data_IF_474017179146
#
_entry.id   IF_474017179146
#
_cell.length_a   1.000
_cell.length_b   1.000
_cell.length_c   1.000
_cell.angle_alpha   90.00
_cell.angle_beta   90.00
_cell.angle_gamma   90.00
#
_symmetry.space_group_name_H-M   'P 1'
#
loop_
_entity.id
_entity.type
_entity.pdbx_description
1 polymer ?
#
# COMPACT_ATOMS: atom_id res chain seq x y z
N UNK A 1 34.94 -15.81 -16.64
CA UNK A 1 33.77 -15.90 -17.70
C UNK A 1 32.92 -14.70 -16.86
N UNK A 2 33.02 -13.44 -17.51
CA UNK A 2 32.28 -12.20 -17.41
C UNK A 2 30.91 -12.35 -17.86
N UNK A 3 29.80 -12.44 -17.03
CA UNK A 3 28.44 -12.17 -17.85
C UNK A 3 28.42 -11.09 -17.97
N UNK A 4 28.05 -10.25 -18.74
CA UNK A 4 27.77 -8.92 -19.18
C UNK A 4 26.25 -8.24 -18.22
N UNK A 5 26.30 -7.27 -17.88
CA UNK A 5 25.03 -6.87 -17.05
C UNK A 5 24.14 -6.47 -18.05
N UNK A 6 24.34 -6.24 -19.48
CA UNK A 6 23.06 -5.73 -20.50
C UNK A 6 21.83 -7.43 -20.55
N UNK A 7 22.50 -8.07 -20.53
CA UNK A 7 21.50 -9.68 -21.06
C UNK A 7 20.67 -9.86 -19.87
N UNK A 8 21.35 -10.03 -18.71
CA UNK A 8 20.12 -9.78 -17.33
C UNK A 8 18.76 -8.31 -17.55
N UNK A 9 19.31 -7.35 -17.98
CA UNK A 9 18.49 -6.32 -18.15
C UNK A 9 17.90 -6.62 -19.35
N UNK A 10 17.84 -6.84 -20.27
CA UNK A 10 16.91 -7.35 -21.35
C UNK A 10 16.11 -8.43 -21.12
N UNK A 11 16.99 -9.42 -20.39
CA UNK A 11 15.44 -10.62 -20.07
C UNK A 11 14.67 -10.25 -19.21
N UNK A 12 14.68 -9.04 -17.93
CA UNK A 12 13.88 -8.30 -17.27
C UNK A 12 12.84 -7.78 -18.09
N UNK A 13 13.41 -6.93 -19.16
CA UNK A 13 12.30 -6.23 -19.80
C UNK A 13 11.92 -7.16 -21.14
N UNK A 14 11.60 -8.55 -21.26
CA UNK A 14 10.65 -9.31 -22.09
C UNK A 14 9.71 -9.93 -21.12
N UNK A 15 10.06 -9.95 -19.90
CA UNK A 15 9.21 -10.30 -19.00
C UNK A 15 7.97 -9.62 -18.54
N UNK A 16 8.08 -8.65 -19.43
CA UNK A 16 7.04 -7.39 -18.98
C UNK A 16 6.17 -7.18 -20.15
N UNK A 17 6.20 -7.63 -21.37
CA UNK A 17 5.08 -8.49 -22.42
C UNK A 17 4.40 -8.99 -22.54
N UNK A 18 3.82 -9.60 -21.36
CA UNK A 18 2.66 -10.38 -21.30
C UNK A 18 1.27 -9.61 -21.69
N UNK A 19 0.71 -10.03 -22.38
CA UNK A 19 -0.77 -9.94 -23.15
C UNK A 19 -1.64 -9.12 -22.07
N UNK A 20 -1.94 -7.88 -22.13
CA UNK A 20 -3.01 -7.30 -22.03
C UNK A 20 -4.47 -7.76 -22.68
N UNK A 21 -5.31 -8.25 -21.30
CA UNK A 21 -6.72 -8.78 -21.97
C UNK A 21 -7.57 -8.10 -20.88
N UNK A 22 -8.19 -7.12 -21.23
CA UNK A 22 -9.58 -6.67 -20.18
C UNK A 22 -10.24 -7.39 -19.53
N UNK A 23 -10.46 -7.71 -18.99
CA UNK A 23 -11.39 -8.97 -17.97
C UNK A 23 -12.17 -8.05 -16.73
N UNK A 24 -13.23 -8.50 -16.29
CA UNK A 24 -13.70 -8.39 -15.42
C UNK A 24 -12.08 -7.79 -14.29
N UNK A 25 -12.11 -7.25 -13.72
CA UNK A 25 -10.88 -7.04 -12.73
C UNK A 25 -11.50 -7.97 -11.39
N UNK A 26 -10.69 -9.22 -11.41
CA UNK A 26 -10.75 -9.83 -9.93
C UNK A 26 -10.29 -9.73 -8.83
N UNK A 27 -11.81 -9.39 -8.17
CA UNK A 27 -11.93 -8.06 -6.69
C UNK A 27 -10.36 -9.50 -6.03
N UNK A 28 -9.38 -8.07 -5.23
CA UNK A 28 -9.28 -8.33 -4.89
C UNK A 28 -9.21 -8.50 -3.32
N UNK A 29 -8.68 -9.37 -2.37
CA UNK A 29 -8.91 -9.31 -0.86
C UNK A 29 -8.88 -7.93 -0.69
N UNK A 30 -9.68 -6.93 0.33
CA UNK A 30 -9.57 -5.98 1.13
C UNK A 30 -8.46 -5.51 1.64
N UNK A 31 -8.08 -6.76 2.34
CA UNK A 31 -6.63 -6.77 3.19
C UNK A 31 -5.48 -6.31 2.00
N UNK A 32 -5.16 -6.67 1.11
CA UNK A 32 -4.38 -6.65 0.05
C UNK A 32 -4.38 -5.13 0.23
N UNK A 33 -5.59 -4.30 0.05
CA UNK A 33 -5.23 -2.90 -0.74
C UNK A 33 -5.32 -2.07 0.18
N UNK A 34 -5.86 -2.26 1.60
CA UNK A 34 -5.85 -1.44 2.65
C UNK A 34 -4.21 -0.72 3.10
N UNK A 35 -3.72 0.31 3.60
CA UNK A 35 -2.50 0.66 3.98
C UNK A 35 -2.04 -0.57 5.04
N UNK A 36 -0.80 -0.38 5.14
CA UNK A 36 -0.46 -2.01 5.85
C UNK A 36 0.37 -0.92 7.09
N UNK A 37 0.83 0.26 7.09
CA UNK A 37 1.33 0.53 8.49
C UNK A 37 0.21 1.58 9.10
N UNK A 38 0.28 2.60 10.21
CA UNK A 38 0.06 3.60 10.54
C UNK A 38 0.86 5.07 9.92
N UNK A 39 2.38 4.44 9.38
CA UNK A 39 2.93 5.61 9.44
C UNK A 39 2.46 5.38 7.22
N UNK A 40 2.40 4.56 6.63
CA UNK A 40 1.74 4.37 5.49
C UNK A 40 0.66 5.07 5.32
N UNK A 41 -0.42 5.03 6.34
CA UNK A 41 -1.76 5.86 5.61
C UNK A 41 -1.20 7.13 6.49
N UNK A 42 -0.64 7.54 7.43
CA UNK A 42 -0.13 8.90 7.37
C UNK A 42 0.17 9.55 7.00
N UNK A 43 0.73 9.13 5.81
CA UNK A 43 1.57 10.04 4.14
C UNK A 43 0.54 9.81 3.31
N UNK A 44 -0.63 9.27 3.03
CA UNK A 44 -1.50 9.10 1.98
C UNK A 44 -1.11 7.89 1.35
N UNK A 45 -0.23 7.32 1.77
CA UNK A 45 0.39 6.32 1.13
C UNK A 45 1.91 6.72 0.00
N UNK A 46 2.12 7.79 0.52
CA UNK A 46 3.62 8.32 -0.60
C UNK A 46 4.73 7.79 0.09
N UNK A 47 4.92 6.78 0.88
CA UNK A 47 5.75 6.25 1.70
C UNK A 47 6.77 5.66 1.28
N UNK A 48 6.49 4.58 0.01
CA UNK A 48 7.27 3.85 -0.73
C UNK A 48 8.44 3.27 -0.32
N UNK A 49 9.13 5.09 -0.14
CA UNK A 49 10.57 5.20 -0.04
C UNK A 49 11.34 5.60 0.96
N UNK A 50 10.28 5.61 2.05
CA UNK A 50 10.96 6.55 3.26
C UNK A 50 12.70 6.53 3.73
N UNK A 51 13.55 7.49 4.49
CA UNK A 51 14.60 7.62 4.57
C UNK A 51 15.10 6.75 5.79
N UNK A 52 14.24 6.79 6.86
CA UNK A 52 13.96 5.65 8.10
C UNK A 52 12.51 4.45 7.88
N UNK A 53 13.03 3.87 8.11
CA UNK A 53 11.93 2.31 7.85
C UNK A 53 11.80 1.94 9.19
N UNK A 54 10.27 1.24 9.30
CA UNK A 54 10.07 0.44 10.05
C UNK A 54 9.55 -0.64 9.95
N UNK A 55 9.60 -2.10 10.62
CA UNK A 55 8.91 -3.07 10.28
C UNK A 55 7.28 -2.95 9.74
N UNK A 56 6.79 -2.17 10.19
CA UNK A 56 5.39 -1.96 9.40
C UNK A 56 5.53 -1.71 8.19
N UNK A 57 6.54 -0.69 7.44
CA UNK A 57 6.87 -0.42 6.21
C UNK A 57 7.13 -1.32 5.18
N UNK A 58 7.95 -2.12 5.60
CA UNK A 58 8.00 -3.57 4.79
C UNK A 58 7.34 -4.19 4.23
N UNK A 59 5.96 -4.42 4.69
CA UNK A 59 5.02 -4.36 4.39
C UNK A 59 4.26 -4.07 2.76
N UNK A 60 4.73 -2.92 2.78
CA UNK A 60 4.29 -1.88 1.36
C UNK A 60 5.24 -2.19 0.03
N UNK A 61 6.63 -2.43 1.35
CA UNK A 61 8.00 -2.46 0.15
C UNK A 61 9.31 -3.07 1.07
N UNK A 62 9.44 -4.18 0.37
CA UNK A 62 10.07 -5.63 1.18
C UNK A 62 11.39 -5.23 1.26
N UNK A 63 12.14 -4.26 0.20
CA UNK A 63 13.01 -4.20 0.16
C UNK A 63 14.26 -2.69 1.10
N UNK A 64 12.95 -2.41 2.19
CA UNK A 64 12.82 -1.38 3.16
C UNK A 64 13.15 -2.33 4.56
N UNK A 65 13.20 -3.59 4.00
CA UNK A 65 13.96 -4.64 5.52
C UNK A 65 15.29 -4.39 5.16
N UNK A 66 16.07 -4.34 6.59
CA UNK A 66 17.50 -4.38 7.04
C UNK A 66 17.87 -4.59 8.23
N UNK A 67 19.35 -4.76 8.44
CA UNK A 67 19.72 -5.50 9.56
C UNK A 67 19.25 -4.26 11.00
N UNK A 68 18.33 -3.07 11.30
CA UNK A 68 18.00 -2.36 12.39
C UNK A 68 16.79 -2.91 12.34
N UNK A 69 15.72 -3.74 11.61
CA UNK A 69 15.04 -4.41 12.33
C UNK A 69 14.82 -5.64 12.61
N UNK A 70 15.95 -6.18 12.96
CA UNK A 70 16.64 -7.37 13.58
C UNK A 70 16.00 -7.53 14.97
N UNK A 71 15.26 -8.16 15.29
CA UNK A 71 14.53 -8.42 16.87
C UNK A 71 13.75 -7.49 17.03
N UNK A 72 13.22 -7.17 16.15
CA UNK A 72 11.90 -5.99 16.32
C UNK A 72 10.68 -7.00 16.31
N UNK A 73 9.64 -6.31 17.01
CA UNK A 73 8.31 -7.48 17.08
C UNK A 73 7.13 -5.67 16.80
N UNK A 74 6.73 -5.64 15.64
CA UNK A 74 5.59 -4.71 15.20
C UNK A 74 4.27 -5.09 15.75
N UNK A 75 3.46 -4.27 16.17
CA UNK A 75 1.77 -4.31 16.43
C UNK A 75 1.16 -3.38 15.23
N UNK A 76 0.05 -3.36 14.86
CA UNK A 76 -0.33 -2.83 14.43
C UNK A 76 -1.96 -2.88 14.20
N UNK A 77 -2.83 -2.16 14.37
CA UNK A 77 -4.38 -1.47 14.77
C UNK A 77 -5.00 -0.70 13.56
N UNK A 78 -5.91 -0.76 12.90
CA UNK A 78 -6.54 -0.17 11.89
C UNK A 78 -8.58 -0.09 12.74
N UNK A 79 -8.52 0.87 13.00
CA UNK A 79 -9.89 1.16 13.17
C UNK A 79 -10.46 2.22 11.56
N UNK A 80 -11.67 1.15 11.03
CA UNK A 80 -11.96 1.92 9.91
C UNK A 80 -13.33 2.24 9.63
N UNK A 81 -14.37 2.85 8.91
CA UNK A 81 -15.32 3.21 9.53
C UNK A 81 -16.49 2.45 9.05
N UNK A 82 -17.55 2.13 9.22
CA UNK A 82 -18.63 1.09 9.09
C UNK A 82 -18.15 -0.59 9.76
N UNK A 83 -17.71 -0.24 10.93
CA UNK A 83 -17.23 -1.68 11.82
C UNK A 83 -16.61 -2.50 11.25
N UNK A 84 -15.49 -2.30 9.94
CA UNK A 84 -14.51 -2.57 9.73
C UNK A 84 -13.11 -2.48 10.56
N UNK A 85 -12.10 -3.31 10.74
CA UNK A 85 -11.21 -3.23 11.74
C UNK A 85 -10.29 -4.34 11.05
N UNK A 86 -8.88 -3.91 11.26
CA UNK A 86 -7.53 -4.25 10.71
C UNK A 86 -6.75 -4.57 11.86
N UNK A 87 -6.04 -5.89 12.14
CA UNK A 87 -5.11 -6.14 12.56
C UNK A 87 -3.85 -6.84 12.13
N UNK A 88 -2.77 -5.92 12.76
CA UNK A 88 -1.55 -7.08 12.30
C UNK A 88 -0.17 -7.38 13.24
N UNK A 89 0.95 -8.55 13.11
CA UNK A 89 1.62 -8.72 14.39
C UNK A 89 2.81 -9.14 12.97
N UNK A 90 3.70 -8.60 13.40
CA UNK A 90 4.82 -8.57 12.63
C UNK A 90 6.00 -8.92 13.05
N UNK A 91 7.08 -9.85 13.36
CA UNK A 91 8.24 -9.79 13.42
C UNK A 91 9.59 -9.79 12.46
N UNK A 92 10.68 -9.47 12.86
CA UNK A 92 11.67 -9.76 11.93
C UNK A 92 13.51 -10.48 12.68
N UNK A 93 13.93 -11.05 11.89
CA UNK A 93 15.23 -12.02 12.09
C UNK A 93 16.45 -11.55 11.66
N UNK A 94 17.70 -11.59 11.84
CA UNK A 94 18.73 -11.66 10.90
C UNK A 94 19.63 -12.78 11.42
N UNK A 95 19.62 -13.88 10.50
CA UNK A 95 20.44 -15.34 11.05
C UNK A 95 21.85 -14.57 11.34
N UNK A 96 22.55 -15.25 12.45
CA UNK A 96 24.11 -14.88 12.73
C UNK A 96 24.81 -15.07 11.63
N UNK A 97 26.10 -14.12 11.10
CA UNK A 97 26.63 -14.19 10.01
C UNK A 97 26.05 -14.07 8.67
N UNK A 98 24.63 -13.65 8.58
CA UNK A 98 24.05 -13.70 6.97
C UNK A 98 23.65 -12.15 7.09
N UNK A 99 24.25 -11.77 6.14
CA UNK A 99 23.78 -10.36 5.32
C UNK A 99 22.07 -10.17 5.27
N UNK A 100 21.44 -11.18 4.76
CA UNK A 100 19.81 -11.16 4.65
C UNK A 100 19.36 -11.08 6.04
N UNK A 101 18.08 -10.44 6.14
CA UNK A 101 17.02 -10.43 7.16
C UNK A 101 15.95 -10.71 6.93
N UNK A 102 15.09 -11.38 7.83
CA UNK A 102 13.99 -12.04 7.02
C UNK A 102 12.86 -11.56 7.99
N UNK A 103 11.27 -11.47 7.58
CA UNK A 103 10.69 -11.18 8.46
C UNK A 103 9.46 -12.21 8.39
N UNK A 104 8.29 -12.30 9.23
CA UNK A 104 7.27 -12.89 9.14
C UNK A 104 6.02 -12.30 9.93
N UNK A 105 4.87 -12.31 9.59
CA UNK A 105 3.62 -12.25 10.45
C UNK A 105 1.88 -12.33 9.91
N UNK A 106 1.35 -12.46 10.64
CA UNK A 106 -0.19 -12.38 10.33
C UNK A 106 -0.78 -11.41 10.25
N UNK A 107 -1.81 -10.55 9.28
CA UNK A 107 -2.33 -9.97 9.01
C UNK A 107 -4.50 -10.26 8.95
N UNK A 108 -5.17 -9.64 10.13
CA UNK A 108 -6.50 -9.52 9.88
C UNK A 108 -7.62 -8.57 9.51
N UNK A 109 -8.02 -8.79 8.68
CA UNK A 109 -9.31 -7.84 8.46
C UNK A 109 -10.51 -8.05 8.58
N UNK A 110 -11.24 -7.78 9.68
CA UNK A 110 -12.88 -8.35 9.62
C UNK A 110 -13.41 -6.54 9.34
N UNK A 111 -14.30 -7.18 8.07
CA UNK A 111 -15.37 -6.41 7.88
C UNK A 111 -16.83 -6.29 8.68
N UNK A 112 -17.05 -6.55 9.64
CA UNK A 112 -17.87 -6.40 10.87
C UNK A 112 -18.90 -7.27 10.32
N UNK A 113 -20.09 -7.15 10.89
CA UNK A 113 -21.58 -7.87 10.62
C UNK A 113 -22.25 -7.44 9.83
N UNK A 114 -23.14 -8.06 8.69
CA UNK A 114 -23.75 -8.05 8.01
C UNK A 114 -25.20 -8.60 8.25
N UNK A 115 -26.54 -7.73 7.70
CA UNK A 115 -27.72 -8.25 7.97
C UNK A 115 -27.72 -8.94 6.41
N UNK A 116 -28.13 -10.15 6.24
CA UNK A 116 -28.77 -10.59 5.28
C UNK A 116 -30.03 -10.19 4.95
N UNK A 117 -30.26 -9.95 3.99
CA UNK A 117 -31.42 -9.75 3.17
C UNK A 117 -32.03 -10.59 1.94
N UNK A 118 -33.42 -11.17 2.10
CA UNK A 118 -34.17 -11.71 0.15
C UNK A 118 -33.97 -10.74 -0.57
N UNK A 119 -34.48 -11.25 -1.75
CA UNK A 119 -34.73 -10.43 -3.01
C UNK A 119 -35.73 -9.20 -2.11
N UNK A 120 -36.80 -9.93 -1.67
CA UNK A 120 -38.06 -8.99 -1.10
C UNK A 120 -37.92 -8.31 0.02
N UNK A 121 -36.42 -8.31 0.49
CA UNK A 121 -36.20 -7.05 1.42
C UNK A 121 -36.00 -8.09 3.02
N UNK A 122 -36.91 -9.33 3.17
CA UNK A 122 -37.00 -9.77 4.01
C UNK A 122 -35.58 -10.02 5.19
N UNK A 123 -35.44 -9.99 6.33
CA UNK A 123 -34.24 -10.23 6.93
C UNK A 123 -34.44 -11.78 6.68
N UNK A 124 -32.78 -12.68 6.59
CA UNK A 124 -32.99 -13.80 6.56
C UNK A 124 -31.51 -14.77 7.60
N UNK A 125 -31.37 -13.19 8.27
CA UNK A 125 -30.11 -13.60 9.34
C UNK A 125 -28.85 -12.79 9.36
N UNK A 126 -27.93 -12.57 9.68
CA UNK A 126 -26.65 -11.85 9.75
C UNK A 126 -25.34 -13.15 9.29
N UNK A 127 -24.42 -12.54 8.41
CA UNK A 127 -23.05 -13.20 8.39
C UNK A 127 -21.93 -12.04 8.47
N UNK A 128 -21.19 -12.46 8.80
CA UNK A 128 -19.54 -11.89 8.46
C UNK A 128 -18.95 -11.93 7.45
N UNK A 129 -17.98 -11.23 7.30
CA UNK A 129 -16.89 -11.41 5.86
C UNK A 129 -15.57 -10.59 7.18
N UNK A 130 -14.36 -11.63 6.29
CA UNK A 130 -13.31 -11.71 6.93
C UNK A 130 -12.46 -12.13 6.18
N UNK A 131 -10.66 -11.48 5.61
CA UNK A 131 -9.46 -11.38 5.46
C UNK A 131 -8.31 -11.92 6.61
N UNK A 132 -7.95 -13.11 6.33
CA UNK A 132 -6.68 -13.33 6.87
C UNK A 132 -5.37 -13.37 6.01
N UNK A 133 -4.31 -13.36 6.37
CA UNK A 133 -3.11 -13.29 5.54
C UNK A 133 -2.04 -13.29 6.29
N UNK A 134 -0.73 -14.50 6.00
CA UNK A 134 0.22 -15.32 6.37
C UNK A 134 1.01 -14.38 5.77
N UNK A 135 2.01 -13.40 6.11
CA UNK A 135 3.06 -12.92 5.21
C UNK A 135 4.56 -13.37 5.75
N UNK A 136 5.54 -13.47 4.78
CA UNK A 136 6.73 -13.72 5.00
C UNK A 136 7.88 -13.31 3.80
N UNK A 137 8.49 -13.05 4.51
CA UNK A 137 9.79 -12.40 3.19
C UNK A 137 11.04 -12.03 3.71
N UNK A 138 11.85 -11.61 3.12
CA UNK A 138 13.24 -11.35 3.50
C UNK A 138 13.87 -10.25 2.47
N UNK A 139 15.01 -9.66 3.12
CA UNK A 139 15.49 -8.85 2.45
C UNK A 139 17.26 -8.85 2.33
N UNK A 140 17.81 -8.63 1.26
CA UNK A 140 19.07 -8.94 0.64
C UNK A 140 20.16 -7.70 0.19
N UNK A 141 20.90 -6.77 0.97
CA UNK A 141 22.05 -5.96 0.56
C UNK A 141 22.27 -6.28 -0.40
N UNK A 142 22.28 -6.26 -1.46
CA UNK A 142 23.54 -6.15 -3.07
C UNK A 142 24.82 -5.54 -3.15
N UNK A 143 24.69 -4.18 -2.57
CA UNK A 143 25.78 -3.26 -2.91
C UNK A 143 25.64 -2.44 -1.18
N UNK A 144 26.34 -1.32 -1.02
CA UNK A 144 26.31 -0.63 0.58
C UNK A 144 25.05 0.29 0.25
N UNK A 145 24.45 0.32 -1.13
CA UNK A 145 23.35 1.16 -0.93
C UNK A 145 22.15 0.73 -1.83
N UNK A 146 22.29 -0.22 -2.38
CA UNK A 146 21.25 -1.33 -3.23
C UNK A 146 20.78 -2.26 -2.74
N UNK A 147 19.44 -2.56 -2.16
CA UNK A 147 19.26 -3.96 -1.18
C UNK A 147 17.51 -4.59 -2.30
N UNK A 148 17.54 -5.63 -2.55
CA UNK A 148 16.43 -6.48 -3.08
C UNK A 148 15.72 -7.18 -2.07
N UNK A 149 14.16 -6.64 -1.94
CA UNK A 149 13.35 -7.86 -1.31
C UNK A 149 12.31 -8.34 -1.73
N UNK A 150 11.45 -9.03 -1.16
CA UNK A 150 11.08 -9.84 -1.58
C UNK A 150 9.90 -10.43 -0.47
N UNK A 151 8.24 -10.62 -0.29
CA UNK A 151 7.83 -10.92 0.19
C UNK A 151 6.41 -11.75 -0.21
N UNK A 152 6.45 -12.79 0.65
CA UNK A 152 5.16 -13.92 -0.25
C UNK A 152 4.12 -13.82 0.68
N UNK A 153 3.08 -13.71 0.48
CA UNK A 153 1.31 -13.57 0.79
C UNK A 153 0.71 -14.98 0.76
N UNK A 154 0.09 -15.35 2.07
CA UNK A 154 -0.77 -17.19 1.94
C UNK A 154 -2.04 -16.41 2.29
N UNK A 155 -3.50 -16.69 2.10
CA UNK A 155 -4.30 -15.81 3.02
C UNK A 155 -5.70 -16.50 2.58
N UNK A 156 -7.04 -16.36 3.38
CA UNK A 156 -7.95 -16.68 3.16
C UNK A 156 -8.86 -15.75 2.80
N UNK A 157 -9.98 -15.40 2.47
CA UNK A 157 -11.27 -14.08 2.42
C UNK A 157 -12.29 -15.13 2.62
N UNK A 158 -13.26 -15.08 3.44
CA UNK A 158 -14.39 -15.21 4.07
C UNK A 158 -15.45 -14.49 3.82
N UNK A 159 -16.39 -14.88 3.33
CA UNK A 159 -17.68 -13.84 2.64
C UNK A 159 -19.00 -14.98 3.31
N UNK A 160 -19.46 -14.31 4.17
CA UNK A 160 -20.75 -15.68 4.50
C UNK A 160 -20.48 -16.92 4.54
N UNK A 161 -20.80 -18.07 3.28
CA UNK A 161 -20.38 -19.10 3.34
C UNK A 161 -19.18 -19.27 2.00
N UNK A 162 -18.92 -18.26 1.43
CA UNK A 162 -17.84 -18.66 0.63
C UNK A 162 -16.36 -18.22 1.26
N UNK A 163 -15.45 -19.18 0.62
CA UNK A 163 -14.54 -19.12 1.45
C UNK A 163 -13.38 -18.71 0.04
N UNK A 164 -12.55 -18.30 -0.07
CA UNK A 164 -11.39 -18.38 -1.15
C UNK A 164 -10.26 -17.77 -0.60
N UNK A 165 -8.92 -18.96 -1.37
CA UNK A 165 -8.06 -18.54 -0.94
C UNK A 165 -6.81 -17.90 -1.66
N UNK A 166 -5.83 -17.16 -1.24
CA UNK A 166 -5.37 -16.38 -1.97
C UNK A 166 -3.88 -16.21 -2.09
N UNK A 167 -3.07 -16.30 -2.74
CA UNK A 167 -1.75 -15.80 -2.78
C UNK A 167 -1.31 -14.84 -3.41
N UNK A 168 0.07 -14.29 -3.24
CA UNK A 168 0.78 -13.01 -3.56
C UNK A 168 2.11 -13.16 -3.71
N UNK A 169 3.04 -12.62 -4.62
CA UNK A 169 4.49 -12.13 -4.60
C UNK A 169 4.58 -10.87 -4.56
N UNK A 170 5.53 -10.37 -3.68
CA UNK A 170 5.79 -8.59 -3.81
C UNK A 170 7.49 -8.56 -4.06
N UNK A 171 7.88 -7.81 -5.10
CA UNK A 171 9.75 -8.16 -4.78
C UNK A 171 9.45 -6.20 -4.85
N UNK A 172 10.70 -5.95 -3.97
CA UNK A 172 11.27 -4.83 -4.34
C UNK A 172 12.56 -4.16 -4.23
N UNK A 173 12.64 -3.56 -4.66
CA UNK A 173 14.25 -2.59 -4.94
C UNK A 173 14.64 -1.16 -4.09
N UNK A 174 15.10 -1.24 -3.69
CA UNK A 174 15.37 0.01 -2.92
C UNK A 174 17.04 0.33 -3.62
N UNK A 175 17.17 1.88 -3.78
CA UNK A 175 18.50 2.68 -3.61
C UNK A 175 18.54 3.72 -2.93
N UNK A 176 19.69 3.32 -1.58
CA UNK A 176 19.74 4.72 -0.97
C UNK A 176 21.02 5.45 -0.31
N UNK A 177 20.96 6.83 -0.86
CA UNK A 177 22.44 7.68 -0.88
C UNK A 177 22.00 8.46 0.56
N UNK A 178 22.61 7.52 1.89
CA UNK A 178 22.90 8.23 2.95
C UNK A 178 23.30 10.22 2.63
N UNK A 179 25.12 10.01 2.15
CA UNK A 179 25.24 11.21 2.44
C UNK A 179 24.32 12.32 1.41
N UNK A 180 23.47 11.73 0.55
CA UNK A 180 22.18 12.40 -0.12
C UNK A 180 21.30 13.28 0.60
N UNK A 181 20.72 12.22 1.92
CA UNK A 181 19.73 11.72 2.39
C UNK A 181 18.60 11.56 1.23
N UNK A 182 18.61 10.29 0.06
CA UNK A 182 17.65 10.72 -0.94
C UNK A 182 18.04 8.78 -1.03
N UNK A 183 16.42 8.39 -0.84
CA UNK A 183 16.04 7.18 -1.24
C UNK A 183 15.42 7.31 -2.68
N UNK A 184 15.40 6.01 -3.75
CA UNK A 184 14.46 5.40 -4.33
C UNK A 184 13.94 4.32 -4.17
N UNK A 185 12.78 3.99 -4.85
CA UNK A 185 12.07 2.37 -4.35
C UNK A 185 11.56 2.25 -5.76
N UNK A 186 11.40 0.90 -6.42
CA UNK A 186 10.56 0.16 -7.34
C UNK A 186 10.05 -0.91 -6.52
N UNK A 187 8.93 -1.06 -6.59
CA UNK A 187 7.62 -1.77 -6.00
C UNK A 187 7.22 -2.39 -6.82
N UNK A 188 6.80 -3.78 -7.14
CA UNK A 188 6.15 -4.72 -8.02
C UNK A 188 5.56 -5.86 -7.69
N UNK A 189 4.45 -6.09 -7.68
CA UNK A 189 3.50 -7.16 -7.42
C UNK A 189 3.28 -8.19 -8.97
N UNK A 190 4.33 -9.15 -9.29
CA UNK A 190 4.05 -9.92 -10.43
C UNK A 190 3.47 -10.96 -10.61
N UNK A 191 2.08 -11.46 -9.11
CA UNK A 191 1.96 -12.14 -9.48
C UNK A 191 1.18 -12.51 -8.08
N UNK A 192 -0.64 -12.77 -8.34
CA UNK A 192 -0.80 -12.71 -6.92
C UNK A 192 -2.59 -13.62 -7.95
N UNK A 193 -3.02 -13.87 -6.70
CA UNK A 193 -4.46 -14.77 -7.28
C UNK A 193 -5.13 -15.21 -6.31
N UNK A 194 -6.40 -15.66 -6.44
CA UNK A 194 -7.53 -15.93 -5.52
C UNK A 194 -8.43 -17.66 -6.33
N UNK A 195 -8.41 -18.41 -5.39
CA UNK A 195 -9.28 -19.73 -6.36
C UNK A 195 -10.48 -20.15 -4.81
N UNK A 196 -11.70 -19.67 -5.68
CA UNK A 196 -13.41 -20.18 -4.87
C UNK A 196 -12.69 -21.30 -4.02
N UNK A 197 -13.45 -21.58 -3.34
CA UNK A 197 -13.43 -22.97 -2.14
C UNK A 197 -14.55 -23.35 -2.70
N UNK A 198 -15.22 -24.79 -3.52
CA UNK A 198 -16.41 -25.16 -3.29
C UNK A 198 -17.30 -24.62 -4.32
N UNK A 199 -17.21 -23.95 -5.15
CA UNK A 199 -17.32 -23.06 -6.63
C UNK A 199 -16.79 -24.08 -7.98
N UNK A 200 -17.24 -22.83 -9.18
CA UNK A 200 -16.80 -23.95 -9.91
C UNK A 200 -15.13 -23.93 -10.50
N UNK A 201 -14.17 -23.64 -9.75
CA UNK A 201 -12.79 -23.97 -9.62
C UNK A 201 -11.96 -22.37 -10.38
N UNK A 202 -12.93 -21.41 -11.11
CA UNK A 202 -12.67 -20.50 -11.62
C UNK A 202 -11.08 -19.56 -10.53
N UNK A 203 -10.07 -19.40 -10.87
CA UNK A 203 -8.82 -19.13 -10.12
C UNK A 203 -9.00 -17.26 -11.15
N UNK A 204 -9.04 -16.53 -10.07
CA UNK A 204 -8.57 -14.92 -10.12
C UNK A 204 -7.73 -14.63 -10.75
N UNK A 205 -7.27 -14.00 -11.60
CA UNK A 205 -5.51 -13.49 -11.33
C UNK A 205 -5.79 -11.69 -10.98
N UNK A 206 -4.65 -11.52 -9.71
CA UNK A 206 -4.68 -10.06 -9.79
C UNK A 206 -3.77 -9.53 -10.84
N UNK A 207 -4.07 -8.34 -11.32
CA UNK A 207 -3.25 -7.66 -11.92
C UNK A 207 -2.19 -7.02 -11.71
N UNK A 208 -0.99 -6.62 -12.32
CA UNK A 208 -0.04 -6.78 -11.63
C UNK A 208 0.63 -5.35 -10.84
N UNK A 209 0.87 -4.72 -10.18
CA UNK A 209 1.39 -3.46 -10.03
C UNK A 209 2.55 -3.14 -9.93
N UNK A 210 3.12 -1.94 -10.69
CA UNK A 210 4.60 -1.42 -10.71
C UNK A 210 4.23 -0.02 -10.02
N UNK A 211 5.25 0.07 -8.98
CA UNK A 211 5.34 1.57 -8.41
C UNK A 211 6.86 1.76 -8.15
N UNK A 212 6.95 3.36 -8.27
CA UNK A 212 7.94 4.28 -7.81
C UNK A 212 8.26 4.93 -6.54
N UNK A 213 8.86 5.30 -6.31
CA UNK A 213 8.95 5.96 -5.14
C UNK A 213 10.22 7.07 -5.06
N UNK A 214 10.12 7.93 -4.26
CA UNK A 214 11.45 9.18 -3.75
C UNK A 214 11.46 9.58 -2.45
N UNK A 215 11.86 9.72 -1.71
CA UNK A 215 12.40 10.59 -0.80
C UNK A 215 13.81 10.91 -0.84
N UNK A 216 13.57 12.53 -0.39
CA UNK A 216 14.76 13.71 -0.37
C UNK A 216 14.13 14.33 0.95
N UNK A 217 15.81 14.12 1.40
CA UNK A 217 15.49 15.00 3.26
C UNK A 217 16.41 16.01 2.36
N UNK A 218 16.67 16.95 3.37
CA UNK A 218 17.56 18.44 3.45
C UNK A 218 18.26 18.48 4.15
N UNK A 219 19.75 18.81 4.38
CA UNK A 219 20.78 19.08 5.58
C UNK A 219 20.47 20.08 6.60
N UNK A 220 19.91 21.16 6.02
CA UNK A 220 19.61 22.57 6.59
C UNK A 220 17.93 22.82 6.90
N UNK A 221 17.31 21.32 6.72
CA UNK A 221 15.62 21.64 6.89
C UNK A 221 15.14 20.36 7.55
N UNK A 222 14.44 20.40 8.95
CA UNK A 222 13.83 18.86 9.39
C UNK A 222 12.79 18.11 9.02
N UNK A 223 12.71 18.56 7.88
CA UNK A 223 11.39 18.02 6.57
C UNK A 223 12.15 17.05 5.55
N UNK A 224 11.15 15.83 5.24
CA UNK A 224 11.81 15.17 3.74
C UNK A 224 10.51 14.87 3.32
N UNK A 225 10.90 14.88 2.12
CA UNK A 225 9.62 14.80 1.02
C UNK A 225 10.34 14.09 0.27
N UNK A 226 8.75 13.05 0.56
CA UNK A 226 7.93 11.88 -0.27
C UNK A 226 7.18 11.85 -1.69
N UNK A 227 7.16 10.87 -2.44
CA UNK A 227 6.46 10.82 -3.78
C UNK A 227 6.30 9.56 -4.01
N UNK A 228 4.85 9.42 -4.48
CA UNK A 228 4.97 7.75 -4.98
C UNK A 228 4.23 7.65 -6.15
N UNK A 229 4.52 7.34 -7.71
CA UNK A 229 3.98 7.27 -8.62
C UNK A 229 3.40 5.60 -8.46
N UNK A 230 2.51 5.52 -8.45
CA UNK A 230 1.66 3.90 -8.58
C UNK A 230 0.83 3.59 -10.10
N UNK A 231 0.56 2.36 -10.03
CA UNK A 231 -0.20 1.78 -10.77
C UNK A 231 0.29 1.84 -12.17
N UNK A 232 1.90 1.92 -12.29
CA UNK A 232 2.32 2.36 -14.19
C UNK A 232 1.89 1.41 -15.20
N UNK A 233 1.62 0.41 -14.98
CA UNK A 233 1.22 -0.52 -16.01
C UNK A 233 -0.38 -0.13 -16.82
N UNK A 234 -1.35 1.15 -15.47
CA UNK A 234 -2.73 1.27 -16.13
C UNK A 234 -2.64 2.99 -16.80
N UNK A 235 -2.87 3.45 -18.17
CA UNK A 235 -2.59 4.97 -17.81
C UNK A 235 -3.92 5.51 -17.75
N UNK A 236 -5.06 5.14 -17.96
CA UNK A 236 -6.10 5.72 -17.52
C UNK A 236 -6.94 5.13 -16.21
N UNK A 237 -7.01 5.51 -15.12
CA UNK A 237 -7.28 5.50 -14.02
C UNK A 237 -8.71 5.81 -13.69
N UNK A 238 -8.88 7.02 -14.87
CA UNK A 238 -10.09 7.57 -14.22
C UNK A 238 -11.56 7.05 -14.74
N UNK A 239 -12.50 7.03 -14.27
CA UNK A 239 -13.79 6.38 -15.01
C UNK A 239 -14.12 7.07 -16.28
N UNK A 240 -15.08 5.75 -16.90
CA UNK A 240 -14.99 6.18 -18.22
C UNK A 240 -16.28 7.29 -18.17
N UNK A 241 -15.88 8.21 -18.97
CA UNK A 241 -16.96 9.45 -19.96
C UNK A 241 -16.40 10.38 -19.15
N UNK A 242 -15.12 10.37 -17.91
CA UNK A 242 -15.30 11.24 -16.94
C UNK A 242 -14.58 12.91 -17.87
N UNK A 243 -13.71 12.64 -19.13
CA UNK A 243 -12.96 13.22 -20.16
C UNK A 243 -14.03 13.65 -20.91
N UNK A 244 -15.32 12.95 -21.60
CA UNK A 244 -16.57 13.74 -22.24
C UNK A 244 -17.41 14.74 -22.40
N UNK A 245 -17.57 15.52 -23.46
CA UNK A 245 -17.99 16.57 -23.60
C UNK A 245 -19.39 16.23 -23.27
N UNK A 246 -20.30 17.09 -22.51
CA UNK A 246 -22.02 16.50 -22.21
C UNK A 246 -22.52 17.40 -23.16
N UNK A 247 -23.67 17.01 -23.83
CA UNK A 247 -24.72 17.77 -24.35
C UNK A 247 -26.15 18.02 -23.22
N UNK A 248 -25.69 19.18 -23.06
CA UNK A 248 -27.38 19.74 -22.60
C UNK A 248 -28.69 19.11 -23.41
N UNK A 249 -29.18 18.59 -21.82
CA UNK A 249 -30.59 17.65 -22.52
C UNK A 249 -31.52 18.39 -22.89
N UNK A 250 -31.47 20.08 -22.96
CA UNK A 250 -32.70 20.71 -22.81
C UNK A 250 -32.19 21.20 -24.07
N UNK A 251 -31.25 21.76 -24.86
CA UNK A 251 -30.75 22.52 -25.54
C UNK A 251 -30.08 21.92 -27.16
N UNK A 252 -29.29 20.90 -26.59
CA UNK A 252 -29.20 20.19 -27.77
C UNK A 252 -27.42 20.20 -27.64
N UNK A 253 -26.81 21.51 -26.77
CA UNK A 253 -25.20 22.17 -27.54
C UNK A 253 -24.24 20.88 -26.42
N UNK A 254 -23.47 21.05 -26.94
CA UNK A 254 -22.18 20.60 -26.39
C UNK A 254 -21.88 21.40 -25.31
N UNK A 255 -21.60 21.12 -24.09
CA UNK A 255 -20.79 21.90 -23.24
C UNK A 255 -19.30 20.87 -23.42
N UNK A 256 -18.45 21.73 -23.47
CA UNK A 256 -17.48 20.90 -23.43
C UNK A 256 -16.93 20.76 -21.97
N UNK A 257 -15.80 19.89 -21.70
CA UNK A 257 -15.21 19.56 -20.46
C UNK A 257 -13.80 20.06 -20.54
N UNK A 258 -13.78 21.46 -19.40
CA UNK A 258 -12.55 21.77 -19.33
C UNK A 258 -11.80 21.28 -18.45
N UNK A 259 -11.74 20.01 -18.02
CA UNK A 259 -10.14 19.71 -17.80
C UNK A 259 -9.34 18.98 -18.10
N UNK A 260 -8.19 19.34 -17.92
CA UNK A 260 -7.00 19.05 -18.46
C UNK A 260 -6.93 17.29 -18.28
N UNK A 261 -7.28 16.75 -18.79
CA UNK A 261 -7.45 15.17 -18.99
C UNK A 261 -5.49 14.67 -18.69
N UNK A 262 -5.09 15.01 -19.52
CA UNK A 262 -3.39 14.56 -19.35
C UNK A 262 -2.35 14.56 -17.99
N UNK A 263 -3.32 15.52 -17.69
CA UNK A 263 -2.53 16.54 -16.12
C UNK A 263 -3.23 15.87 -14.96
N UNK A 264 -5.03 15.49 -15.23
CA UNK A 264 -5.03 14.78 -14.25
C UNK A 264 -4.94 12.87 -14.50
N UNK A 265 -5.00 12.56 -15.46
CA UNK A 265 -4.20 11.33 -15.34
C UNK A 265 -3.05 10.87 -14.88
N UNK A 266 -1.66 12.14 -15.25
CA UNK A 266 -0.35 11.83 -14.80
C UNK A 266 -0.78 11.81 -13.30
N UNK A 267 -1.46 13.03 -12.25
CA UNK A 267 -1.87 12.97 -10.80
C UNK A 267 -2.44 12.00 -10.61
N UNK A 268 -3.40 11.00 -10.85
CA UNK A 268 -3.62 10.28 -10.53
C UNK A 268 -2.75 9.03 -10.15
N UNK A 269 -2.36 9.15 -10.67
CA UNK A 269 -1.20 8.12 -10.25
C UNK A 269 0.02 8.64 -9.15
N UNK A 270 -0.53 9.73 -8.77
CA UNK A 270 1.07 10.29 -7.57
C UNK A 270 0.22 10.73 -6.14
N UNK A 271 1.13 9.59 -5.36
CA UNK A 271 0.99 9.90 -3.91
C UNK A 271 2.00 11.46 -3.35
N UNK A 272 1.90 12.56 -2.78
CA UNK A 272 2.76 13.57 -2.47
C UNK A 272 2.60 13.09 -0.92
N UNK A 273 3.97 13.62 -0.32
CA UNK A 273 3.48 13.75 1.39
C UNK A 273 5.17 14.58 2.29
N UNK A 274 5.14 14.18 3.00
CA UNK A 274 6.24 15.02 4.04
C UNK A 274 6.16 14.70 5.56
N UNK A 275 7.61 14.18 5.62
CA UNK A 275 7.59 14.12 6.78
C UNK A 275 8.81 15.15 7.77
N UNK A 276 8.05 15.64 9.32
CA UNK A 276 8.72 16.79 9.25
C UNK A 276 9.47 15.94 10.79
N UNK A 277 10.75 16.10 11.29
CA UNK A 277 11.71 15.67 12.74
C UNK A 277 11.27 16.68 13.54
N UNK A 278 10.36 16.46 14.55
CA UNK A 278 10.00 17.43 15.73
C UNK A 278 11.09 17.70 16.64
N UNK A 279 12.51 17.06 16.52
CA UNK A 279 13.31 16.23 17.73
C UNK A 279 13.17 15.52 18.82
N UNK A 280 13.71 14.91 19.72
CA UNK A 280 13.53 14.21 21.42
C UNK A 280 12.57 12.91 20.32
N UNK A 281 12.53 12.69 19.17
CA UNK A 281 11.87 11.28 19.32
C UNK A 281 10.41 11.73 18.56
N UNK A 282 10.43 12.79 17.91
CA UNK A 282 8.51 12.79 17.44
C UNK A 282 8.90 13.53 16.09
N UNK A 283 7.97 12.77 15.76
CA UNK A 283 7.83 13.15 13.84
C UNK A 283 6.27 13.69 13.71
N UNK A 284 5.84 14.42 12.54
CA UNK A 284 4.85 14.86 12.06
C UNK A 284 4.68 14.06 10.82
N UNK A 285 3.44 13.82 10.12
CA UNK A 285 3.90 13.34 8.49
C UNK A 285 2.32 13.89 8.09
N UNK A 286 2.49 14.17 6.80
CA UNK A 286 1.32 15.00 5.98
C UNK A 286 1.26 14.16 4.80
N UNK A 287 -0.02 13.76 3.94
CA UNK A 287 0.35 13.79 2.85
C UNK A 287 -1.12 13.76 2.26
N UNK A 288 -1.21 13.73 1.01
CA UNK A 288 -1.99 13.97 0.05
C UNK A 288 -1.77 12.72 -1.09
N UNK A 289 -3.45 12.54 -1.54
CA UNK A 289 -3.36 11.55 -2.35
C UNK A 289 -4.32 11.77 -3.59
N UNK A 290 -4.10 12.53 -4.58
CA UNK A 290 -4.23 13.01 -5.61
C UNK A 290 -6.05 11.85 -6.37
N UNK A 291 -5.66 10.89 -6.68
CA UNK A 291 -6.79 9.74 -7.42
C UNK A 291 -7.92 9.70 -6.34
N UNK A 292 -7.54 9.88 -4.58
CA UNK A 292 -8.71 9.65 -4.11
C UNK A 292 -9.44 10.76 -3.65
N UNK A 293 -8.71 11.85 -3.85
CA UNK A 293 -9.15 13.14 -3.77
C UNK A 293 -10.63 13.31 -4.62
N UNK A 294 -10.17 12.77 -6.08
CA UNK A 294 -11.17 12.80 -7.48
C UNK A 294 -12.30 12.22 -7.35
N UNK A 295 -11.97 11.15 -6.68
CA UNK A 295 -13.04 9.54 -6.28
C UNK A 295 -13.90 9.63 -5.81
N UNK A 296 -13.39 10.05 -4.40
CA UNK A 296 -13.84 10.06 -3.03
C UNK A 296 -14.60 11.43 -2.49
N UNK A 297 -14.27 12.37 -3.29
CA UNK A 297 -14.91 13.93 -2.46
C UNK A 297 -16.57 13.72 -2.99
N UNK A 298 -17.10 14.42 -2.18
CA UNK A 298 -18.55 14.85 -3.01
C UNK A 298 -18.52 16.21 -3.26
N UNK A 299 -18.86 16.54 -4.74
CA UNK A 299 -19.23 18.03 -4.86
C UNK A 299 -19.70 18.91 -4.09
N UNK A 300 -21.00 18.76 -3.48
CA UNK A 300 -21.13 19.52 -2.44
C UNK A 300 -20.81 19.68 -0.80
N UNK A 301 -20.08 18.53 -0.50
CA UNK A 301 -19.74 18.81 0.65
C UNK A 301 -17.75 18.29 0.11
N UNK A 302 -16.82 18.68 -0.13
CA UNK A 302 -15.60 18.05 -0.27
C UNK A 302 -14.60 17.42 0.80
N UNK A 303 -14.98 18.27 1.82
CA UNK A 303 -14.34 17.42 3.16
C UNK A 303 -12.43 17.47 3.14
N UNK A 304 -12.37 16.51 3.62
CA UNK A 304 -10.48 16.35 3.67
C UNK A 304 -10.42 14.84 3.19
N UNK A 305 -11.07 14.00 2.29
CA UNK A 305 -11.10 12.90 1.34
C UNK A 305 -9.50 13.25 0.89
N UNK A 306 -8.44 12.25 0.42
CA UNK A 306 -7.21 12.44 -0.30
C UNK A 306 -6.10 12.56 0.91
N UNK A 307 -6.11 13.11 2.20
CA UNK A 307 -5.36 14.37 2.84
C UNK A 307 -5.72 12.75 4.00
N UNK A 308 -4.15 12.61 4.48
CA UNK A 308 -3.96 12.17 5.47
C UNK A 308 -2.72 12.52 6.47
N UNK A 309 -2.52 12.55 7.59
CA UNK A 309 -1.70 13.20 8.86
C UNK A 309 -1.34 12.10 9.76
N UNK A 310 -0.10 11.90 10.65
CA UNK A 310 -0.01 11.52 11.38
C UNK A 310 1.46 11.27 11.83
N UNK A 311 1.65 10.88 13.70
CA UNK A 311 2.59 11.22 14.49
C UNK A 311 2.91 10.37 14.83
N UNK A 312 4.67 10.00 14.85
CA UNK A 312 5.19 9.20 15.42
C UNK A 312 6.07 9.73 16.99
N UNK A 313 5.99 8.32 17.78
CA UNK A 313 6.80 9.11 18.75
C UNK A 313 7.72 7.84 19.53
N UNK A 314 8.72 8.43 19.66
CA UNK A 314 9.46 7.11 20.26
C UNK A 314 10.02 7.37 21.77
N UNK A 315 9.82 6.32 22.57
CA UNK A 315 9.78 6.69 24.15
C UNK A 315 10.70 5.15 24.43
N UNK A 316 12.05 5.41 24.85
CA UNK A 316 13.19 4.46 24.93
C UNK A 316 12.72 3.47 24.09
N UNK A 317 13.00 2.33 23.81
CA UNK A 317 12.88 0.97 23.27
C UNK A 317 11.72 0.77 22.62
N UNK A 318 10.63 1.62 22.67
CA UNK A 318 9.24 2.02 22.26
C UNK A 318 8.72 3.15 21.10
N UNK A 319 8.31 2.77 19.80
CA UNK A 319 8.02 3.51 19.01
C UNK A 319 6.21 3.81 18.71
N UNK A 320 5.75 4.08 19.26
CA UNK A 320 4.10 4.80 19.26
C UNK A 320 3.43 5.17 17.72
N UNK A 321 3.09 5.02 16.79
CA UNK A 321 2.55 5.75 15.33
C UNK A 321 0.86 5.44 15.74
N UNK A 322 0.44 6.71 15.32
CA UNK A 322 -0.86 7.49 15.12
C UNK A 322 -1.52 7.87 14.03
N UNK A 323 -1.98 7.71 13.28
CA UNK A 323 -2.22 8.18 11.88
C UNK A 323 -3.99 8.25 11.48
N UNK A 324 -4.20 9.52 10.64
CA UNK A 324 -5.55 9.28 10.45
C UNK A 324 -5.36 10.00 8.86
N UNK A 325 -5.97 8.92 8.02
CA UNK A 325 -6.90 9.05 6.85
C UNK A 325 -7.79 8.97 6.01
N UNK A 326 -8.14 9.99 5.58
CA UNK A 326 -9.24 10.27 5.45
C UNK A 326 -9.73 9.95 3.82
N UNK A 327 -10.72 8.80 3.55
CA UNK A 327 -10.97 8.06 2.47
C UNK A 327 -12.39 9.10 2.13
N UNK A 328 -13.15 9.28 2.71
CA UNK A 328 -14.69 9.92 2.24
C UNK A 328 -15.00 10.74 3.21
N UNK A 329 -16.23 11.45 3.00
CA UNK A 329 -16.92 12.54 3.87
C UNK A 329 -17.25 12.04 5.04
N UNK A 330 -17.94 10.50 4.88
CA UNK A 330 -18.77 9.32 5.66
C UNK A 330 -17.65 9.03 6.74
N UNK A 331 -16.36 8.80 6.39
CA UNK A 331 -15.36 8.33 7.24
C UNK A 331 -13.65 8.16 7.15
N UNK A 332 -13.62 8.38 8.16
CA UNK A 332 -12.04 8.27 8.04
C UNK A 332 -10.97 7.35 9.04
N UNK A 333 -10.66 6.63 8.42
CA UNK A 333 -9.63 5.35 9.10
C UNK A 333 -8.87 5.68 10.20
N UNK A 334 -8.95 5.78 11.32
CA UNK A 334 -7.25 5.84 12.60
C UNK A 334 -6.61 4.78 12.34
N UNK A 335 -5.04 5.04 12.52
CA UNK A 335 -4.20 3.77 12.48
C UNK A 335 -3.59 3.62 14.06
N UNK A 336 -3.11 2.93 14.02
CA UNK A 336 -2.14 2.92 15.38
C UNK A 336 -1.29 1.79 15.49
N UNK A 337 -0.53 1.64 15.83
CA UNK A 337 1.00 1.20 15.90
C UNK A 337 2.09 0.84 17.30
N UNK A 338 2.09 -0.05 17.88
CA UNK A 338 3.28 -0.07 18.33
C UNK A 338 4.56 -1.24 17.93
N UNK A 339 5.82 -0.26 18.18
CA UNK A 339 7.23 -1.23 17.56
C UNK A 339 7.60 -1.11 19.01
N UNK A 340 8.34 -2.22 18.51
CA UNK A 340 9.44 -2.45 20.20
C UNK A 340 10.67 -3.42 19.73
N UNK A 341 11.66 -3.57 20.76
CA UNK A 341 12.95 -5.01 20.27
C UNK A 341 12.78 -5.75 21.22
N UNK A 342 12.66 -6.87 21.01
CA UNK A 342 12.59 -7.92 22.42
C UNK A 342 13.59 -8.41 22.61
N UNK A 343 14.80 -8.86 21.51
CA UNK A 343 15.87 -8.71 21.70
C UNK A 343 17.44 -7.68 21.76
N UNK A 344 17.81 -7.15 22.78
CA UNK A 344 19.25 -6.40 22.25
C UNK A 344 20.30 -7.31 21.50
N UNK A 345 20.86 -6.55 20.86
CA UNK A 345 21.89 -7.03 20.20
C UNK A 345 23.33 -7.37 20.99
#
# INVERSE_FOLDING_TARGET
>A
MMCRPASLLAALLMVLCGGLQAQDEPSRPGLLDLPLSARLAGSAESMGAPLTSTLGDVLGQPALLDSTHAGQLHLGYMDFFSGAAQAAVLYARQPEERKWVWHTGFRNLGFGTFTGRDPVGVETGSFTASDVAWVSGAALPLDTNLTLGTSFWLGQSVLADRRSNFAQIDVGLTYLRRDRQLRLAAFWRPWGGMTNVGGSGTSDRFEGDLSVSLAKGFDNAPFTLLATYDEMQTWDLAPDGLYDDTIDPLTGDTIANGTWAFGDRLLRHVAIGTELDLGSGLRFRFGYHHRRRQELRLAAAPGTAGFAWGLDFTVRRFQLAVARNTYHTAGASTHLAIRTRLTDR
#
